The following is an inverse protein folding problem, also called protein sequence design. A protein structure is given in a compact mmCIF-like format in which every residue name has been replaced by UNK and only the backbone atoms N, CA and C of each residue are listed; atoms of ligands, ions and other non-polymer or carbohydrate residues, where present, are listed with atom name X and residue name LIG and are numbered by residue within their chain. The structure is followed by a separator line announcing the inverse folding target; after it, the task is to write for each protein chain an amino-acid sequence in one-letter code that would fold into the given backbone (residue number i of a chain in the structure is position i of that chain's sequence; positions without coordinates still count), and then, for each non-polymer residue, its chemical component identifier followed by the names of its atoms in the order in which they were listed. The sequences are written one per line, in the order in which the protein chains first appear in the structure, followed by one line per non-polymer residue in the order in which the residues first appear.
data_IF_334545059593
#
_entry.id   IF_334545059593
#
_cell.length_a   1.000
_cell.length_b   1.000
_cell.length_c   1.000
_cell.angle_alpha   90.00
_cell.angle_beta   90.00
_cell.angle_gamma   90.00
#
_symmetry.space_group_name_H-M   'P 1'
#
loop_
_entity.id
_entity.type
_entity.pdbx_description
1 polymer ?
#
# COMPACT_ATOMS: atom_id res chain seq x y z
N UNK A 1 19.73 17.36 3.99
CA UNK A 1 18.90 16.21 4.91
C UNK A 1 18.11 16.08 3.03
N UNK A 2 18.41 14.76 2.77
CA UNK A 2 17.73 14.25 1.76
C UNK A 2 17.84 12.51 1.63
N UNK A 3 16.99 12.29 2.40
CA UNK A 3 17.14 10.88 2.71
C UNK A 3 15.89 10.39 2.64
N UNK A 4 14.99 10.84 2.86
CA UNK A 4 13.06 10.15 2.76
C UNK A 4 12.72 9.96 1.58
N UNK A 5 13.20 10.87 0.54
CA UNK A 5 12.14 10.57 -1.15
C UNK A 5 13.07 9.64 -1.70
N UNK A 6 14.11 9.14 -2.46
CA UNK A 6 14.50 8.33 -3.23
C UNK A 6 14.46 6.74 -2.25
N UNK A 7 15.27 6.65 -0.86
CA UNK A 7 15.88 5.75 -0.75
C UNK A 7 14.74 4.74 0.24
N UNK A 8 14.22 5.98 0.65
CA UNK A 8 12.67 5.29 1.67
C UNK A 8 12.25 3.54 1.28
N UNK A 9 11.66 3.37 -0.19
CA UNK A 9 11.23 2.60 -0.36
C UNK A 9 12.01 1.11 -0.61
N UNK A 10 13.63 1.73 -1.28
CA UNK A 10 14.81 1.12 -1.22
C UNK A 10 15.17 0.23 0.53
N UNK A 11 15.17 0.94 1.17
CA UNK A 11 15.22 0.95 2.58
C UNK A 11 14.34 0.19 3.43
N UNK A 12 12.81 0.10 2.91
CA UNK A 12 11.92 -1.03 3.60
C UNK A 12 11.85 -2.01 2.86
N UNK A 13 12.16 -2.37 1.34
CA UNK A 13 11.84 -3.73 0.45
C UNK A 13 13.14 -4.36 0.94
N UNK A 14 14.37 -3.64 0.85
CA UNK A 14 15.67 -4.40 0.50
C UNK A 14 15.69 -4.47 -0.55
N UNK A 15 15.17 -3.81 -1.53
CA UNK A 15 15.25 -3.91 -3.33
C UNK A 15 15.57 -2.48 -3.89
N UNK A 16 16.05 -2.68 -5.35
CA UNK A 16 16.68 -1.73 -5.95
C UNK A 16 14.98 -0.95 -6.40
N UNK A 17 14.40 -0.41 -5.96
CA UNK A 17 12.97 -0.18 -6.36
C UNK A 17 12.67 1.18 -5.63
N UNK A 18 12.30 2.19 -6.81
CA UNK A 18 12.04 3.68 -6.35
C UNK A 18 10.51 3.87 -7.07
N UNK A 19 10.16 5.18 -6.68
CA UNK A 19 8.80 5.54 -6.82
C UNK A 19 8.76 6.80 -8.02
N UNK A 20 10.31 7.27 -8.73
CA UNK A 20 9.64 8.07 -9.41
C UNK A 20 9.53 8.11 -10.46
N UNK A 21 8.05 8.74 -10.52
CA UNK A 21 7.33 8.53 -12.16
C UNK A 21 6.95 10.18 -12.80
N UNK A 22 6.88 10.43 -14.04
CA UNK A 22 6.86 11.85 -14.58
C UNK A 22 5.51 11.84 -14.94
N UNK A 23 4.58 12.64 -14.20
CA UNK A 23 3.26 12.65 -14.22
C UNK A 23 2.08 11.61 -15.14
N UNK A 24 2.68 10.37 -14.73
CA UNK A 24 1.63 9.11 -15.32
C UNK A 24 -0.06 8.89 -15.25
N UNK A 25 -0.60 8.58 -16.33
CA UNK A 25 -2.03 8.98 -16.11
C UNK A 25 -2.42 7.29 -15.61
N UNK A 26 -2.66 7.71 -14.43
CA UNK A 26 -3.22 6.35 -14.07
C UNK A 26 -5.18 6.13 -14.01
N UNK A 27 -5.53 4.82 -14.59
CA UNK A 27 -6.71 4.46 -14.42
C UNK A 27 -7.28 3.45 -13.89
N UNK A 28 -8.55 3.33 -12.85
CA UNK A 28 -9.35 1.85 -12.63
C UNK A 28 -8.95 0.90 -12.97
N UNK A 29 -8.62 -0.27 -13.06
CA UNK A 29 -7.94 -1.06 -13.40
C UNK A 29 -9.83 -2.10 -13.07
N UNK A 30 -9.54 -3.47 -13.40
CA UNK A 30 -10.74 -4.23 -12.93
C UNK A 30 -10.59 -4.50 -11.53
N UNK A 31 -9.68 -4.79 -10.89
CA UNK A 31 -9.95 -4.63 -9.27
C UNK A 31 -10.03 -3.94 -8.78
N UNK A 32 -9.80 -2.44 -9.21
CA UNK A 32 -9.48 -0.78 -8.60
C UNK A 32 -11.58 -0.74 -8.73
N UNK A 33 -11.93 -1.09 -10.12
CA UNK A 33 -13.35 -1.07 -10.29
C UNK A 33 -14.07 -2.19 -8.89
N UNK A 34 -13.19 -3.19 -8.56
CA UNK A 34 -14.00 -3.76 -7.64
C UNK A 34 -13.77 -3.63 -5.95
N UNK A 35 -12.96 -3.28 -5.79
CA UNK A 35 -12.51 -2.90 -4.46
C UNK A 35 -11.94 -1.54 -4.13
N UNK A 36 -11.76 -0.63 -5.03
CA UNK A 36 -11.98 0.95 -4.92
C UNK A 36 -12.56 1.50 -5.44
N UNK A 37 -14.16 1.61 -5.49
CA UNK A 37 -15.26 1.84 -5.79
C UNK A 37 -15.07 3.43 -6.65
N UNK A 38 -14.52 4.14 -5.36
CA UNK A 38 -14.38 5.93 -5.50
C UNK A 38 -12.82 6.01 -6.45
N UNK A 39 -12.02 5.34 -6.51
CA UNK A 39 -10.87 5.18 -7.15
C UNK A 39 -11.31 6.19 -8.54
N UNK A 40 -10.81 7.38 -8.62
CA UNK A 40 -10.98 8.04 -10.12
C UNK A 40 -9.54 7.82 -10.72
N UNK A 41 -9.88 8.46 -12.21
CA UNK A 41 -8.42 8.62 -12.95
C UNK A 41 -7.86 9.67 -12.92
N UNK A 42 -6.13 10.01 -12.66
CA UNK A 42 -5.74 10.68 -12.05
C UNK A 42 -3.97 10.42 -12.60
N UNK A 43 -3.33 11.95 -12.30
CA UNK A 43 -1.76 11.53 -12.82
C UNK A 43 -1.20 11.70 -11.53
N UNK A 44 -0.56 10.27 -11.53
CA UNK A 44 0.61 10.25 -10.45
C UNK A 44 1.91 10.56 -10.88
N UNK A 45 2.45 11.15 -9.72
CA UNK A 45 4.28 11.41 -9.73
C UNK A 45 4.57 10.40 -8.94
N UNK A 46 4.32 9.37 -8.45
CA UNK A 46 4.84 8.46 -7.84
C UNK A 46 4.14 7.16 -7.43
N UNK A 47 4.60 6.14 -8.79
CA UNK A 47 3.82 4.93 -8.56
C UNK A 47 4.97 3.79 -8.29
N UNK A 48 4.51 2.72 -7.78
CA UNK A 48 5.39 1.66 -7.86
C UNK A 48 5.77 1.39 -9.57
N UNK A 49 6.64 0.48 -10.07
CA UNK A 49 7.53 0.23 -11.36
C UNK A 49 7.10 -1.09 -11.30
N UNK A 50 6.40 -1.88 -11.42
CA UNK A 50 6.29 -3.56 -11.93
C UNK A 50 7.46 -3.85 -11.62
N UNK A 51 8.14 -3.59 -12.84
CA UNK A 51 9.83 -4.11 -13.42
C UNK A 51 10.73 -4.30 -12.27
N UNK A 52 10.35 -3.49 -11.41
CA UNK A 52 11.49 -2.90 -10.59
C UNK A 52 10.88 -4.00 -9.09
N UNK A 53 9.94 -4.52 -8.70
CA UNK A 53 9.48 -5.63 -7.75
C UNK A 53 9.88 -6.77 -8.07
N UNK A 54 10.74 -7.03 -7.30
CA UNK A 54 11.86 -8.20 -7.29
C UNK A 54 11.62 -9.26 -5.56
N UNK A 55 12.04 -10.41 -6.33
CA UNK A 55 11.94 -11.62 -4.77
C UNK A 55 12.58 -10.56 -3.66
N UNK A 56 12.14 -10.50 -2.37
CA UNK A 56 11.02 -11.20 -1.87
C UNK A 56 9.73 -11.06 -2.52
N UNK A 57 9.55 -9.59 -3.12
CA UNK A 57 8.11 -9.03 -3.01
C UNK A 57 7.79 -9.29 -4.34
N UNK A 58 6.07 -9.72 -4.16
CA UNK A 58 5.10 -9.71 -5.83
C UNK A 58 4.50 -9.08 -5.43
N UNK A 59 3.78 -8.74 -6.44
CA UNK A 59 2.68 -7.49 -7.09
C UNK A 59 1.43 -8.04 -6.30
N UNK A 60 0.77 -8.00 -5.37
CA UNK A 60 -0.65 -8.52 -4.90
C UNK A 60 -1.74 -8.36 -5.66
N UNK A 61 -1.81 -6.90 -5.65
CA UNK A 61 -2.89 -6.05 -6.22
C UNK A 61 -2.66 -5.25 -6.85
N UNK A 62 -3.71 -4.73 -8.02
CA UNK A 62 -2.99 -3.25 -8.67
C UNK A 62 -4.50 -3.07 -8.67
N UNK A 63 -4.96 -1.73 -8.04
CA UNK A 63 -6.48 -1.04 -8.22
C UNK A 63 -6.05 0.22 -9.57
N UNK A 64 -5.11 0.89 -9.56
CA UNK A 64 -4.74 1.88 -10.61
C UNK A 64 -3.69 1.03 -11.42
N UNK A 65 -3.57 1.68 -12.87
CA UNK A 65 -2.61 1.19 -13.73
C UNK A 65 -2.67 2.53 -15.27
N UNK A 66 -1.04 2.33 -15.84
CA UNK A 66 -1.33 3.09 -17.17
C UNK A 66 -1.01 1.65 -18.41
N UNK A 67 -1.40 0.85 -18.01
CA UNK A 67 -0.97 -0.37 -19.05
C UNK A 67 0.37 -0.30 -19.37
N UNK A 68 1.37 -0.02 -18.89
CA UNK A 68 3.00 -0.31 -19.09
C UNK A 68 3.89 -0.27 -17.96
N UNK A 69 3.22 -1.08 -16.83
CA UNK A 69 3.42 -1.30 -15.47
C UNK A 69 3.87 -0.15 -14.47
N UNK A 70 3.30 0.95 -14.78
CA UNK A 70 3.19 1.73 -13.40
C UNK A 70 1.95 1.79 -12.83
N UNK A 71 2.33 1.41 -11.60
CA UNK A 71 0.82 0.99 -10.81
C UNK A 71 1.15 2.02 -9.40
N UNK A 72 -0.35 2.29 -9.11
CA UNK A 72 -0.70 3.35 -8.10
C UNK A 72 -2.60 3.65 -7.67
N UNK A 73 -3.48 3.45 -7.26
CA UNK A 73 -2.77 2.59 -5.73
C UNK A 73 -2.92 0.82 -6.38
N UNK A 74 -1.62 0.33 -5.48
CA UNK A 74 -1.22 -0.81 -5.45
C UNK A 74 -0.66 -1.36 -4.39
N UNK A 75 -0.56 -3.02 -3.88
CA UNK A 75 -0.55 -3.77 -2.90
C UNK A 75 0.98 -4.39 -3.60
N UNK A 76 2.02 -4.59 -2.97
CA UNK A 76 3.15 -5.55 -2.68
C UNK A 76 2.88 -6.28 -1.28
N UNK A 77 3.45 -7.26 -1.58
CA UNK A 77 3.58 -8.66 -0.72
C UNK A 77 4.88 -8.96 -0.50
N UNK A 78 5.16 -8.86 0.68
CA UNK A 78 6.88 -9.67 0.50
C UNK A 78 6.15 -11.55 1.28
N UNK A 79 6.42 -12.03 0.32
CA UNK A 79 6.52 -13.97 0.99
C UNK A 79 7.21 -14.65 1.53
N UNK A 80 8.09 -13.86 2.60
CA UNK A 80 8.85 -14.21 3.58
C UNK A 80 8.02 -14.20 4.54
N UNK A 81 7.97 -12.40 5.11
CA UNK A 81 8.02 -12.30 6.21
C UNK A 81 5.68 -12.07 6.29
N UNK A 82 5.15 -12.25 5.15
CA UNK A 82 3.88 -11.86 4.83
C UNK A 82 3.34 -9.94 5.44
N UNK A 83 4.40 -9.28 4.88
CA UNK A 83 4.16 -7.84 5.08
C UNK A 83 4.12 -7.23 4.21
N UNK A 84 2.99 -6.61 3.66
CA UNK A 84 2.82 -5.50 2.89
C UNK A 84 2.87 -4.02 2.54
N UNK A 85 2.67 -3.88 1.63
CA UNK A 85 3.19 -2.37 0.97
C UNK A 85 2.16 -1.24 0.36
N UNK A 86 0.70 -1.03 0.88
CA UNK A 86 0.37 -0.45 0.34
C UNK A 86 0.51 1.17 -0.38
N UNK A 87 0.12 1.64 -1.71
CA UNK A 87 0.08 2.68 -1.76
C UNK A 87 -1.08 3.07 -2.69
N UNK A 88 -1.63 4.74 -2.27
CA UNK A 88 -2.68 4.85 -3.26
C UNK A 88 -2.56 6.60 -3.14
N UNK A 89 -2.63 6.95 -4.74
CA UNK A 89 -2.46 8.69 -4.84
C UNK A 89 -1.63 9.66 -4.28
N UNK A 90 -0.19 9.10 -4.43
CA UNK A 90 1.09 9.95 -4.36
C UNK A 90 1.14 10.86 -5.50
N UNK A 91 0.07 11.87 -5.47
CA UNK A 91 0.09 13.08 -6.43
C UNK A 91 0.36 14.26 -5.49
N UNK A 92 1.45 14.80 -5.53
CA UNK A 92 1.57 16.12 -4.76
C UNK A 92 0.76 17.37 -4.72
N UNK A 93 -0.42 17.88 -4.18
CA UNK A 93 -1.15 19.35 -4.27
C UNK A 93 -2.43 18.81 -4.68
N UNK A 94 -2.95 17.97 -4.77
CA UNK A 94 -4.28 17.43 -5.28
C UNK A 94 -5.22 17.10 -4.32
N UNK A 95 -5.74 17.91 -3.80
CA UNK A 95 -6.41 17.68 -1.92
C UNK A 95 -7.97 17.28 -2.63
N UNK A 96 -8.44 17.74 -3.91
CA UNK A 96 -9.62 16.91 -4.72
C UNK A 96 -9.79 15.78 -4.88
N UNK A 97 -8.76 14.77 -4.55
CA UNK A 97 -8.52 13.42 -4.99
C UNK A 97 -9.15 12.72 -3.80
N UNK A 98 -10.24 11.35 -4.01
CA UNK A 98 -10.61 11.01 -2.41
C UNK A 98 -9.86 9.90 -2.28
N UNK A 99 -8.49 10.41 -1.58
CA UNK A 99 -7.52 9.40 -0.59
C UNK A 99 -8.12 8.85 0.29
N UNK A 100 -8.63 9.17 1.66
CA UNK A 100 -9.76 8.88 3.00
C UNK A 100 -10.14 7.70 2.24
N UNK A 101 -10.96 7.73 1.09
CA UNK A 101 -12.28 6.87 0.70
C UNK A 101 -11.28 5.55 -0.09
N UNK A 102 -10.73 6.00 -0.96
CA UNK A 102 -10.25 4.84 -1.33
C UNK A 102 -8.97 4.04 -0.45
N UNK A 103 -8.71 4.90 -0.06
CA UNK A 103 -7.72 4.22 1.26
C UNK A 103 -8.05 3.26 2.16
N UNK A 104 -9.37 3.42 2.80
CA UNK A 104 -9.80 3.13 3.77
C UNK A 104 -10.78 1.99 2.59
N UNK A 105 -11.01 1.86 1.47
CA UNK A 105 -12.01 0.63 0.96
C UNK A 105 -10.85 -0.33 0.40
N UNK A 106 -9.46 0.26 -0.05
CA UNK A 106 -8.52 -1.19 0.14
C UNK A 106 -8.12 -2.26 1.14
N UNK A 107 -8.44 -1.37 2.68
CA UNK A 107 -8.06 -1.72 3.64
C UNK A 107 -9.56 -2.79 3.60
N UNK A 108 -10.81 -2.55 3.72
CA UNK A 108 -11.87 -2.64 4.03
C UNK A 108 -12.49 -3.63 2.75
N UNK A 109 -12.11 -3.64 1.56
CA UNK A 109 -12.97 -4.41 0.95
C UNK A 109 -11.66 -4.85 0.02
N UNK A 110 -10.47 -4.71 0.02
CA UNK A 110 -9.42 -6.11 -0.47
C UNK A 110 -8.59 -6.81 0.72
N UNK A 111 -8.29 -6.32 1.76
CA UNK A 111 -7.11 -6.64 2.85
C UNK A 111 -8.19 -7.58 3.81
N UNK A 112 -9.18 -7.14 4.05
CA UNK A 112 -10.64 -7.23 5.08
C UNK A 112 -11.38 -8.65 4.18
N UNK A 113 -11.18 -8.45 2.77
CA UNK A 113 -12.41 -9.44 1.97
C UNK A 113 -11.53 -10.85 1.61
N UNK A 114 -10.06 -10.07 1.51
CA UNK A 114 -8.81 -11.37 0.66
C UNK A 114 -8.61 -11.77 1.63
N UNK A 115 -7.74 -11.50 2.71
CA UNK A 115 -6.94 -11.84 4.21
C UNK A 115 -7.59 -12.42 5.03
N UNK A 116 -9.18 -12.19 5.39
CA UNK A 116 -9.96 -12.34 6.37
C UNK A 116 -9.43 -11.15 7.72
N UNK A 117 -10.23 -11.54 8.54
CA UNK A 117 -10.06 -10.31 9.62
C UNK A 117 -8.33 -10.72 10.05
N UNK A 118 -7.50 -10.18 10.37
CA UNK A 118 -6.20 -10.21 10.30
C UNK A 118 -6.65 -10.20 12.23
N UNK A 119 -6.26 -11.13 12.87
CA UNK A 119 -6.29 -11.36 13.97
C UNK A 119 -5.28 -10.27 14.90
N UNK A 120 -5.65 -9.20 15.24
CA UNK A 120 -4.81 -7.97 15.81
C UNK A 120 -5.28 -8.74 17.44
N UNK A 121 -4.32 -9.90 17.78
CA UNK A 121 -4.52 -10.15 19.08
C UNK A 121 -4.29 -9.54 20.52
N UNK A 122 -5.65 -9.23 20.84
CA UNK A 122 -5.79 -8.09 22.08
C UNK A 122 -5.17 -8.61 23.09
N UNK A 123 -4.54 -9.20 23.03
CA UNK A 123 -3.56 -9.81 23.88
C UNK A 123 -2.31 -9.49 24.22
N UNK A 124 -1.75 -8.88 22.49
CA UNK A 124 -0.50 -8.42 22.74
C UNK A 124 -0.94 -6.66 22.01
N UNK A 125 -2.11 -5.67 22.69
CA UNK A 125 -2.06 -4.87 23.13
C UNK A 125 -1.44 -4.80 24.29
N UNK A 126 -0.18 -3.92 24.15
CA UNK A 126 0.69 -3.35 25.01
C UNK A 126 -0.20 -2.78 26.70
N UNK A 127 -0.86 -2.31 27.03
CA UNK A 127 -1.94 -2.40 27.73
C UNK A 127 -2.23 -3.84 28.39
N UNK A 128 -2.42 -4.74 27.84
CA UNK A 128 -3.07 -5.95 28.84
C UNK A 128 -1.42 -6.52 28.98
N UNK A 129 -0.46 -6.68 29.06
CA UNK A 129 0.99 -6.77 29.42
C UNK A 129 1.40 -5.78 30.49
N UNK A 130 0.71 -4.23 30.66
CA UNK A 130 1.21 -4.08 32.11
C UNK A 130 0.02 -4.79 32.89
N UNK A 131 -0.70 -4.68 32.55
CA UNK A 131 -2.20 -5.34 33.37
C UNK A 131 -1.57 -6.65 34.10
N UNK A 132 -1.33 -7.72 33.18
CA UNK A 132 -0.82 -9.38 33.89
C UNK A 132 0.05 -8.57 34.67
N UNK A 133 1.25 -7.41 34.46
CA UNK A 133 1.91 -7.18 35.63
C UNK A 133 2.40 -6.79 36.50
N UNK A 134 1.35 -6.44 36.68
CA UNK A 134 0.14 -5.68 38.27
C UNK A 134 -0.63 -6.74 38.44
N UNK A 135 -1.22 -8.08 37.93
CA UNK A 135 -1.21 -9.00 38.96
C UNK A 135 -1.02 -9.77 39.98
N UNK A 136 0.52 -10.13 39.54
CA UNK A 136 1.19 -10.49 39.87
C UNK A 136 2.57 -10.13 41.02
N UNK A 137 1.97 -9.18 41.65
CA UNK A 137 2.87 -8.25 42.84
C UNK A 137 1.49 -8.21 43.79
#
# INVERSE_FOLDING_TARGET
MSETGEQGLKNIMDINADMWSDGTAIKPTKDGKKYTPTLKAFTSARTFKEAQIDDPWEVEVVFGDNGKGFLDPAIVHDTETDGRIGIAYQVPGDDALPRGEVFTEMIDNFLFEVLGPQSVDPNKKVTTTWAQIKSDY
#
